data_IF_905514987955
#
_entry.id   IF_905514987955
#
_cell.length_a   1.000
_cell.length_b   1.000
_cell.length_c   1.000
_cell.angle_alpha   90.00
_cell.angle_beta   90.00
_cell.angle_gamma   90.00
#
_symmetry.space_group_name_H-M   'P 1'
#
loop_
_entity.id
_entity.type
_entity.pdbx_description
1 polymer ?
#
# COMPACT_ATOMS: atom_id res chain seq x y z
N UNK A 1 -8.29 14.85 20.63
CA UNK A 1 -8.49 13.82 21.05
C UNK A 1 -9.75 13.46 20.12
N UNK A 2 -10.66 13.89 19.28
CA UNK A 2 -11.71 13.69 18.63
C UNK A 2 -11.34 12.93 17.50
N UNK A 3 -10.61 13.16 16.39
CA UNK A 3 -10.10 13.20 15.24
C UNK A 3 -9.82 11.67 14.79
N UNK A 4 -9.55 10.72 15.53
CA UNK A 4 -9.24 9.50 15.37
C UNK A 4 -10.64 8.55 15.97
N UNK A 5 -11.63 8.97 15.76
CA UNK A 5 -13.46 8.34 16.26
C UNK A 5 -13.64 8.38 14.50
N UNK A 6 -13.77 9.97 13.82
CA UNK A 6 -14.07 9.76 12.93
C UNK A 6 -13.06 8.83 11.63
N UNK A 7 -11.99 9.15 11.68
CA UNK A 7 -11.35 7.98 11.00
C UNK A 7 -11.40 6.05 11.21
N UNK A 8 -12.21 5.98 12.28
CA UNK A 8 -12.30 4.55 12.39
C UNK A 8 -14.19 4.42 12.37
N UNK A 9 -14.77 5.27 12.28
CA UNK A 9 -15.83 5.35 11.69
C UNK A 9 -16.12 5.26 9.72
N UNK A 10 -15.33 6.19 9.62
CA UNK A 10 -15.25 6.15 7.58
C UNK A 10 -14.64 4.64 7.67
N UNK A 11 -13.37 3.52 8.19
CA UNK A 11 -13.53 2.69 7.55
C UNK A 11 -14.36 1.68 7.97
N UNK A 12 -15.32 1.65 9.32
CA UNK A 12 -16.39 0.70 9.50
C UNK A 12 -17.35 0.89 8.54
N UNK A 13 -17.64 2.48 8.18
CA UNK A 13 -18.77 2.79 6.87
C UNK A 13 -18.36 2.10 5.47
N UNK A 14 -17.08 1.77 5.55
CA UNK A 14 -16.57 0.96 3.98
C UNK A 14 -15.73 -0.20 4.32
N UNK A 15 -15.84 -1.39 4.42
CA UNK A 15 -15.34 -2.40 4.69
C UNK A 15 -15.23 -3.34 3.32
N UNK A 16 -16.20 -2.80 2.70
CA UNK A 16 -15.69 -3.26 1.13
C UNK A 16 -14.35 -2.70 0.12
N UNK A 17 -14.04 -1.38 0.73
CA UNK A 17 -13.29 -0.90 -0.14
C UNK A 17 -11.90 -1.40 0.62
N UNK A 18 -11.92 -1.72 2.25
CA UNK A 18 -10.80 -2.73 2.80
C UNK A 18 -10.38 -3.68 2.31
N UNK A 19 -11.78 -4.11 2.10
CA UNK A 19 -11.31 -5.80 1.10
C UNK A 19 -10.76 -5.61 -0.03
N UNK A 20 -11.49 -4.84 -1.05
CA UNK A 20 -11.05 -4.89 -2.43
C UNK A 20 -9.66 -4.20 -1.96
N UNK A 21 -8.73 -3.27 -1.27
CA UNK A 21 -7.71 -3.25 -1.16
C UNK A 21 -7.01 -4.28 -0.85
N UNK A 22 -7.22 -5.09 0.01
CA UNK A 22 -6.21 -6.20 0.74
C UNK A 22 -5.96 -7.42 -0.49
N UNK A 23 -7.35 -7.10 -1.48
CA UNK A 23 -7.08 -8.11 -2.48
C UNK A 23 -6.09 -7.66 -3.94
N UNK A 24 -5.78 -6.21 -3.76
CA UNK A 24 -5.22 -5.44 -5.14
C UNK A 24 -3.93 -4.91 -4.13
N UNK A 25 -3.35 -4.93 -2.87
CA UNK A 25 -2.44 -4.46 -2.73
C UNK A 25 -1.14 -4.73 -3.39
N UNK A 26 -0.86 -6.00 -3.57
CA UNK A 26 0.55 -6.60 -4.35
C UNK A 26 -0.12 -6.83 -5.99
N UNK A 27 -0.87 -5.40 -6.51
CA UNK A 27 -0.94 -5.47 -8.00
C UNK A 27 0.15 -4.83 -8.88
N UNK A 28 1.33 -4.12 -8.34
CA UNK A 28 2.27 -3.82 -8.89
C UNK A 28 2.94 -5.24 -9.26
N UNK A 29 3.25 -4.95 -10.60
CA UNK A 29 4.49 -5.48 -11.03
C UNK A 29 5.97 -5.81 -10.67
N UNK A 30 5.78 -6.83 -10.14
CA UNK A 30 7.84 -7.36 -9.85
C UNK A 30 7.98 -8.08 -11.12
N UNK A 31 9.45 -7.94 -11.38
CA UNK A 31 10.03 -9.11 -12.40
C UNK A 31 9.78 -10.38 -12.15
N UNK A 32 9.61 -11.13 -13.14
CA UNK A 32 9.68 -12.86 -12.61
C UNK A 32 11.01 -13.46 -12.16
N UNK A 33 12.04 -12.65 -12.42
CA UNK A 33 13.63 -13.55 -12.28
C UNK A 33 13.65 -13.58 -10.77
N UNK A 34 13.22 -12.06 -10.33
CA UNK A 34 13.35 -11.43 -8.55
C UNK A 34 11.92 -12.49 -8.27
N UNK A 35 11.12 -12.15 -8.29
CA UNK A 35 9.99 -13.20 -7.50
C UNK A 35 10.65 -14.74 -7.56
N UNK A 36 10.87 -15.32 -8.55
CA UNK A 36 11.19 -16.50 -8.44
C UNK A 36 12.79 -16.58 -7.62
N UNK A 37 13.37 -15.77 -7.36
CA UNK A 37 14.73 -15.97 -6.90
C UNK A 37 14.83 -17.07 -6.36
N UNK A 38 15.88 -18.06 -6.23
CA UNK A 38 16.45 -18.93 -5.07
C UNK A 38 17.80 -18.69 -4.47
N UNK A 39 17.03 -17.59 -3.09
CA UNK A 39 18.24 -16.97 -2.36
C UNK A 39 17.58 -15.30 -1.59
N UNK A 40 18.31 -14.89 -1.21
CA UNK A 40 17.91 -13.79 -0.70
C UNK A 40 18.35 -12.61 -1.98
N UNK A 41 16.98 -12.02 -1.48
CA UNK A 41 17.92 -10.60 -2.69
C UNK A 41 18.80 -9.47 -2.46
N UNK A 42 19.11 -9.06 -3.42
CA UNK A 42 20.37 -7.86 -3.07
C UNK A 42 19.71 -6.61 -2.71
N UNK A 43 20.38 -5.61 -2.77
CA UNK A 43 20.32 -3.98 -2.55
C UNK A 43 19.44 -3.82 -3.61
N UNK A 44 19.65 -4.13 -4.46
CA UNK A 44 19.13 -3.29 -6.37
C UNK A 44 17.72 -4.50 -6.54
N UNK A 45 17.80 -5.69 -6.34
CA UNK A 45 16.26 -6.33 -5.73
C UNK A 45 15.81 -6.05 -5.38
N UNK A 46 15.98 -5.62 -4.07
CA UNK A 46 15.30 -4.75 -2.86
C UNK A 46 14.45 -3.63 -3.18
N UNK A 47 15.34 -2.99 -3.93
CA UNK A 47 15.01 -1.54 -4.53
C UNK A 47 13.30 -1.55 -5.22
N UNK A 48 13.74 -2.66 -6.47
CA UNK A 48 12.48 -2.72 -7.49
C UNK A 48 11.31 -3.71 -6.88
N UNK A 49 11.52 -3.90 -5.62
CA UNK A 49 10.54 -4.91 -5.09
C UNK A 49 9.53 -3.65 -4.29
N UNK A 50 10.64 -2.98 -3.91
CA UNK A 50 9.73 -1.45 -3.13
C UNK A 50 9.22 -0.75 -3.86
N UNK A 51 9.60 -0.67 -5.24
CA UNK A 51 8.43 0.07 -6.64
C UNK A 51 6.95 -0.21 -6.57
N UNK A 52 6.93 -2.23 -6.18
CA UNK A 52 5.59 -2.26 -6.13
C UNK A 52 4.15 -1.72 -5.59
N UNK A 53 4.33 -1.09 -4.34
CA UNK A 53 3.07 -0.35 -4.06
C UNK A 53 2.60 0.68 -4.91
N UNK A 54 3.97 1.35 -5.39
CA UNK A 54 3.51 2.65 -6.06
C UNK A 54 3.48 2.56 -7.61
N UNK A 55 3.45 1.27 -7.90
CA UNK A 55 3.10 0.87 -9.32
C UNK A 55 1.62 0.15 -9.20
N UNK A 56 1.33 -0.37 -8.63
CA UNK A 56 -0.07 -1.06 -7.60
C UNK A 56 -1.24 0.44 -7.86
N UNK A 57 -0.45 1.46 -7.49
CA UNK A 57 -1.29 3.09 -6.99
C UNK A 57 -1.66 3.07 -8.40
N UNK A 58 -0.39 3.64 -9.60
CA UNK A 58 -0.14 4.27 -10.36
C UNK A 58 -1.21 3.24 -11.52
N UNK A 59 -1.42 1.88 -11.23
CA UNK A 59 -2.38 0.73 -12.43
C UNK A 59 -3.94 1.51 -11.74
N UNK A 60 -4.14 1.81 -10.52
CA UNK A 60 -5.64 1.95 -9.77
C UNK A 60 -5.94 3.17 -10.06
N UNK A 61 -5.04 4.85 -10.25
CA UNK A 61 -5.48 6.11 -10.19
C UNK A 61 -6.32 6.12 -11.14
N UNK A 62 -6.08 5.56 -12.76
CA UNK A 62 -6.90 6.40 -13.68
C UNK A 62 -8.57 5.78 -13.76
N UNK A 63 -8.59 4.61 -12.56
CA UNK A 63 -9.73 3.80 -12.66
C UNK A 63 -11.13 4.28 -11.60
N UNK A 64 -11.82 5.54 -12.04
CA UNK A 64 -12.49 5.83 -11.07
C UNK A 64 -12.98 5.39 -10.20
N UNK A 65 -13.75 4.56 -10.24
CA UNK A 65 -14.24 3.36 -8.87
C UNK A 65 -13.63 3.37 -7.94
N UNK A 66 -11.80 3.03 -8.01
CA UNK A 66 -11.01 2.13 -7.03
C UNK A 66 -9.92 3.57 -7.13
N UNK A 67 -10.12 4.89 -7.01
CA UNK A 67 -9.51 6.01 -6.56
C UNK A 67 -9.44 5.90 -5.10
N UNK A 68 -10.23 5.65 -4.75
CA UNK A 68 -10.39 5.66 -2.93
C UNK A 68 -9.18 4.34 -2.42
N UNK A 69 -8.78 3.11 -3.29
CA UNK A 69 -7.80 2.63 -2.80
C UNK A 69 -6.76 2.82 -3.06
N UNK A 70 -6.14 4.14 -3.94
CA UNK A 70 -5.08 4.46 -4.21
C UNK A 70 -3.99 4.39 -3.06
N UNK A 71 -4.66 5.57 -1.78
CA UNK A 71 -3.53 5.61 -0.81
C UNK A 71 -3.36 4.12 -0.08
N UNK A 72 -4.30 3.57 0.13
CA UNK A 72 -4.13 2.23 0.76
C UNK A 72 -3.32 1.28 -0.06
N UNK A 73 -3.61 1.11 -0.92
CA UNK A 73 -2.33 -0.27 -2.25
C UNK A 73 -0.92 0.66 -2.11
N UNK A 74 -1.04 2.23 -2.01
CA UNK A 74 0.55 2.59 -1.97
C UNK A 74 1.40 2.61 -0.83
N UNK A 75 0.24 2.86 0.47
CA UNK A 75 1.25 2.66 1.86
C UNK A 75 0.97 1.31 2.46
N UNK A 76 0.85 0.36 1.83
CA UNK A 76 0.44 -0.86 2.66
C UNK A 76 1.94 -1.61 3.34
N UNK A 77 2.61 -0.88 2.70
CA UNK A 77 4.04 -1.22 3.63
C UNK A 77 4.81 -0.18 4.16
N UNK A 78 4.04 0.66 4.68
CA UNK A 78 4.44 2.02 5.29
C UNK A 78 4.46 1.24 6.98
N UNK A 79 5.36 1.85 7.85
CA UNK A 79 5.42 1.17 9.20
C UNK A 79 5.29 2.31 10.09
N UNK A 80 4.55 2.29 11.60
CA UNK A 80 4.03 3.06 12.08
C UNK A 80 5.48 4.03 12.56
N UNK A 81 6.35 3.65 13.07
CA UNK A 81 8.04 4.22 13.15
C UNK A 81 8.54 4.87 11.63
N UNK A 82 7.78 4.76 10.27
CA UNK A 82 8.86 5.59 9.48
C UNK A 82 9.82 5.24 9.20
N UNK A 83 10.04 3.13 8.88
CA UNK A 83 10.69 2.97 8.40
C UNK A 83 10.24 1.75 7.57
N UNK A 84 9.13 2.08 6.84
CA UNK A 84 7.95 1.33 6.02
C UNK A 84 8.65 2.19 4.44
N UNK A 85 8.24 1.91 3.21
CA UNK A 85 8.44 2.63 2.34
C UNK A 85 6.58 2.19 1.13
N UNK A 86 6.77 3.26 0.52
CA UNK A 86 7.63 4.24 -0.12
C UNK A 86 8.03 5.56 0.04
N UNK A 87 7.04 6.06 0.86
CA UNK A 87 7.08 7.54 1.66
C UNK A 87 7.75 7.74 2.58
N UNK A 88 7.93 6.87 3.40
CA UNK A 88 8.32 6.87 4.73
C UNK A 88 7.40 7.32 5.82
N UNK A 89 5.85 7.32 5.69
CA UNK A 89 5.00 7.94 6.34
C UNK A 89 5.30 7.45 7.98
N UNK A 90 4.89 8.34 8.82
CA UNK A 90 4.58 8.07 10.10
C UNK A 90 3.42 8.18 10.93
N UNK A 91 3.46 7.30 11.66
CA UNK A 91 2.44 7.19 12.86
C UNK A 91 0.93 7.48 11.79
N UNK A 92 0.14 9.01 12.30
CA UNK A 92 -1.41 9.25 11.65
C UNK A 92 -1.38 9.73 9.84
N UNK A 93 0.40 9.92 9.83
CA UNK A 93 0.06 10.05 8.30
C UNK A 93 -0.36 8.89 7.39
N UNK A 94 -0.35 7.54 7.96
CA UNK A 94 -0.34 6.21 7.38
C UNK A 94 -2.18 6.11 7.05
N UNK A 95 -2.27 6.02 6.09
CA UNK A 95 -3.85 5.61 5.69
C UNK A 95 -4.04 4.34 6.74
N UNK A 96 -5.27 4.44 7.70
CA UNK A 96 -5.59 3.76 8.90
C UNK A 96 -6.14 2.60 8.14
N UNK A 97 -6.35 2.21 6.64
CA UNK A 97 -6.75 1.55 5.79
C UNK A 97 -5.66 0.00 5.33
N UNK A 98 -4.02 0.80 5.49
CA UNK A 98 -3.65 0.29 4.67
C UNK A 98 -2.55 -0.89 5.30
#
# INVERSE_FOLDING_TARGET
MIENFDNLRQILENLSSVKMAAKLHDLGKIPEQILNKCGPLDEQEWKIVREHPSIGAEILEPIEPLADLVPIVQCHHERWNGSGYPAGLKGIAIPLAS
#
